data_IF_447673262823
#
_entry.id   IF_447673262823
#
_cell.length_a   1.000
_cell.length_b   1.000
_cell.length_c   1.000
_cell.angle_alpha   90.00
_cell.angle_beta   90.00
_cell.angle_gamma   90.00
#
_symmetry.space_group_name_H-M   'P 1'
#
loop_
_entity.id
_entity.type
_entity.pdbx_description
1 polymer ?
#
# COMPACT_ATOMS: atom_id res chain seq x y z
N UNK A 1 -2.12 -9.19 -5.31
CA UNK A 1 -1.37 -10.26 -4.11
C UNK A 1 -0.23 -10.56 -3.68
N UNK A 2 0.86 -10.84 -4.53
CA UNK A 2 2.44 -11.68 -4.77
C UNK A 2 3.45 -9.79 -4.11
N UNK A 3 2.63 -9.04 -4.77
CA UNK A 3 3.78 -7.84 -4.96
C UNK A 3 3.34 -7.58 -2.75
N UNK A 4 2.72 -7.34 -2.45
CA UNK A 4 2.03 -6.92 -1.09
C UNK A 4 2.69 -8.32 -0.48
N UNK A 5 2.55 -9.10 -0.57
CA UNK A 5 3.53 -10.35 -0.27
C UNK A 5 4.66 -10.14 0.33
N UNK A 6 5.38 -10.41 -0.91
CA UNK A 6 6.68 -9.84 -0.80
C UNK A 6 7.28 -8.62 -0.23
N UNK A 7 6.39 -7.68 -0.18
CA UNK A 7 7.00 -6.67 0.73
C UNK A 7 6.83 -6.77 1.80
N UNK A 8 5.80 -7.19 2.38
CA UNK A 8 5.69 -7.67 3.81
C UNK A 8 6.62 -9.00 4.34
N UNK A 9 7.69 -9.31 3.55
CA UNK A 9 8.53 -10.19 3.83
C UNK A 9 9.70 -9.67 3.98
N UNK A 10 10.48 -8.97 2.70
CA UNK A 10 11.40 -7.78 2.72
C UNK A 10 10.94 -6.84 3.58
N UNK A 11 10.20 -6.43 4.29
CA UNK A 11 9.80 -4.83 5.20
C UNK A 11 10.61 -6.13 6.83
N UNK A 12 10.18 -7.52 6.72
CA UNK A 12 10.00 -8.73 8.43
C UNK A 12 11.37 -7.77 8.64
N UNK A 13 12.36 -7.69 7.94
CA UNK A 13 14.16 -8.26 8.20
C UNK A 13 14.18 -6.42 8.93
N UNK A 14 13.65 -5.63 8.90
CA UNK A 14 13.67 -4.24 9.18
C UNK A 14 13.60 -4.07 10.51
N UNK A 15 14.64 -3.18 11.37
CA UNK A 15 14.53 -2.73 12.63
C UNK A 15 13.39 -2.48 13.29
N UNK A 16 12.42 -1.18 12.54
CA UNK A 16 11.57 -0.35 12.81
C UNK A 16 10.37 -1.41 12.63
N UNK A 17 9.58 -1.77 14.22
CA UNK A 17 8.81 -2.21 14.51
C UNK A 17 7.56 -1.27 13.76
N UNK A 18 7.47 -0.02 14.13
CA UNK A 18 6.03 0.87 13.26
C UNK A 18 6.12 0.46 11.93
N UNK A 19 7.39 0.84 11.05
CA UNK A 19 6.97 0.68 9.51
C UNK A 19 6.30 -1.22 9.39
N UNK A 20 7.04 -2.03 9.97
CA UNK A 20 6.54 -3.47 10.20
C UNK A 20 5.21 -3.70 10.05
N UNK A 21 4.65 -2.98 11.38
CA UNK A 21 3.24 -3.06 11.68
C UNK A 21 2.57 -2.31 10.05
N UNK A 22 3.19 -1.55 10.01
CA UNK A 22 2.26 -0.56 8.68
C UNK A 22 2.45 -0.98 7.13
N UNK A 23 3.53 -2.16 6.80
CA UNK A 23 3.31 -2.85 5.90
C UNK A 23 2.64 -3.94 6.25
N UNK A 24 2.25 -4.73 7.48
CA UNK A 24 1.38 -5.75 7.29
C UNK A 24 0.12 -5.20 7.79
N UNK A 25 -0.56 -4.07 8.00
CA UNK A 25 -1.75 -3.72 7.96
C UNK A 25 -2.07 -3.01 6.30
N UNK A 26 -1.07 -2.69 5.63
CA UNK A 26 -1.03 -2.03 3.84
C UNK A 26 -1.38 -3.93 3.29
N UNK A 27 -0.73 -4.63 3.43
CA UNK A 27 -0.71 -6.16 3.17
C UNK A 27 -2.29 -6.37 3.35
N UNK A 28 -2.79 -6.70 4.25
CA UNK A 28 -3.93 -7.11 4.77
C UNK A 28 -5.23 -5.96 3.91
N UNK A 29 -5.06 -4.88 3.93
CA UNK A 29 -5.93 -3.84 3.09
C UNK A 29 -5.44 -3.69 1.43
N UNK A 30 -4.94 -4.67 1.21
CA UNK A 30 -4.11 -5.23 -0.21
C UNK A 30 -5.17 -6.45 -0.82
N UNK A 31 -5.34 -6.74 -0.05
CA UNK A 31 -5.81 -8.50 -0.38
C UNK A 31 -7.29 -8.31 -0.10
N UNK A 32 -7.80 -7.38 0.62
CA UNK A 32 -9.48 -6.49 0.70
C UNK A 32 -9.96 -6.25 -0.42
N UNK A 33 -8.91 -5.30 -0.75
CA UNK A 33 -8.55 -4.36 -2.16
C UNK A 33 -8.96 -5.15 -3.25
N UNK A 34 -7.97 -5.94 -3.36
CA UNK A 34 -8.02 -6.96 -4.63
C UNK A 34 -8.66 -7.83 -4.82
N UNK A 35 -9.70 -7.77 -3.81
CA UNK A 35 -11.16 -8.84 -3.69
C UNK A 35 -12.26 -8.80 -4.32
N UNK A 36 -12.12 -7.16 -4.63
CA UNK A 36 -13.43 -6.33 -5.03
C UNK A 36 -13.07 -6.65 -6.65
N UNK A 37 -14.24 -6.78 -7.26
CA UNK A 37 -13.47 -6.20 -8.72
C UNK A 37 -13.08 -5.11 -9.31
N UNK A 38 -11.98 -5.18 -9.11
CA UNK A 38 -10.92 -4.14 -9.19
C UNK A 38 -9.97 -4.14 -10.83
N UNK A 39 -9.98 -5.05 -11.29
CA UNK A 39 -9.13 -5.80 -12.83
C UNK A 39 -7.74 -4.95 -11.67
N UNK A 40 -6.97 -4.17 -13.46
CA UNK A 40 -5.67 -3.95 -12.93
C UNK A 40 -5.60 -2.50 -12.20
N UNK A 41 -6.61 -2.02 -11.94
CA UNK A 41 -6.43 -1.01 -10.93
C UNK A 41 -6.03 -1.45 -9.46
N UNK A 42 -5.59 -2.65 -9.47
CA UNK A 42 -5.48 -3.27 -8.22
C UNK A 42 -3.93 -3.22 -7.71
N UNK A 43 -3.60 -3.79 -9.36
CA UNK A 43 -1.71 -3.98 -9.27
C UNK A 43 -1.42 -2.25 -9.09
N UNK A 44 -1.83 -1.01 -9.92
CA UNK A 44 -1.70 0.27 -9.97
C UNK A 44 -1.38 0.41 -8.74
N UNK A 45 -2.65 0.08 -7.70
CA UNK A 45 -3.01 0.60 -6.21
C UNK A 45 -1.47 0.34 -5.68
N UNK A 46 -1.25 -1.40 -5.64
CA UNK A 46 -0.66 -1.73 -4.67
C UNK A 46 1.35 -1.32 -4.74
N UNK A 47 1.24 -1.53 -6.28
CA UNK A 47 2.76 -1.57 -6.98
C UNK A 47 3.32 0.20 -6.66
N UNK A 48 2.58 1.04 -7.56
CA UNK A 48 2.53 2.42 -7.12
C UNK A 48 2.81 2.75 -5.51
N UNK A 49 2.14 2.42 -4.24
CA UNK A 49 1.88 2.50 -3.43
C UNK A 49 3.83 2.17 -2.46
N UNK A 50 4.06 0.73 -2.89
CA UNK A 50 5.49 0.52 -3.31
C UNK A 50 6.50 1.13 -3.44
N UNK A 51 6.24 1.60 -4.47
CA UNK A 51 7.62 2.40 -5.32
C UNK A 51 7.91 3.41 -4.83
N UNK A 52 6.44 4.56 -4.32
CA UNK A 52 6.11 5.55 -3.65
C UNK A 52 7.59 5.48 -2.42
N UNK A 53 7.75 3.97 -2.12
CA UNK A 53 9.02 4.19 -0.61
C UNK A 53 10.24 4.07 -1.52
N UNK A 54 10.56 3.85 -2.72
CA UNK A 54 11.91 3.68 -3.34
C UNK A 54 12.07 4.23 -4.13
N UNK A 55 11.94 5.40 -4.80
CA UNK A 55 12.08 5.91 -6.40
C UNK A 55 11.56 7.01 -6.30
N UNK A 56 10.18 7.50 -5.91
CA UNK A 56 9.44 8.66 -6.43
C UNK A 56 8.16 8.94 -5.31
N UNK A 57 8.77 9.38 -4.32
CA UNK A 57 8.36 9.28 -2.86
C UNK A 57 6.65 10.21 -3.02
N UNK A 58 6.93 11.03 -3.63
CA UNK A 58 5.19 11.63 -3.60
C UNK A 58 4.22 11.87 -4.94
N UNK A 59 4.71 11.15 -5.97
CA UNK A 59 4.63 10.91 -6.89
C UNK A 59 3.64 9.50 -7.13
N UNK A 60 4.50 8.39 -6.27
CA UNK A 60 4.14 7.12 -6.08
C UNK A 60 3.14 7.07 -5.32
N UNK A 61 3.11 7.55 -4.32
CA UNK A 61 1.90 7.68 -3.31
C UNK A 61 0.46 7.96 -4.00
N UNK A 62 0.48 9.51 -5.06
CA UNK A 62 -0.38 9.85 -5.35
C UNK A 62 -1.02 9.20 -6.49
N UNK A 63 -0.10 8.72 -6.96
CA UNK A 63 -1.02 7.46 -8.39
C UNK A 63 -1.63 6.40 -7.41
N UNK A 64 -1.10 5.56 -6.82
CA UNK A 64 -1.39 4.70 -6.05
C UNK A 64 -2.90 5.55 -5.10
N UNK A 65 -3.49 6.34 -4.68
CA UNK A 65 -4.08 7.09 -4.31
C UNK A 65 -5.52 7.27 -4.90
N UNK A 66 -4.99 8.14 -6.49
CA UNK A 66 -5.93 8.48 -7.75
C UNK A 66 -6.73 6.92 -7.74
N UNK A 67 -5.53 6.13 -7.96
CA UNK A 67 -6.54 4.83 -8.56
C UNK A 67 -7.39 4.15 -7.33
N UNK A 68 -7.00 4.41 -6.25
CA UNK A 68 -7.48 4.00 -4.99
C UNK A 68 -9.36 4.66 -4.71
N UNK A 69 -9.19 5.90 -4.86
CA UNK A 69 -10.34 6.94 -4.76
C UNK A 69 -11.18 6.61 -5.41
N UNK A 70 -11.08 5.82 -6.79
CA UNK A 70 -11.93 5.17 -7.88
C UNK A 70 -12.80 4.24 -7.27
N UNK A 71 -12.75 3.53 -6.34
CA UNK A 71 -13.42 2.57 -4.81
C UNK A 71 -14.20 2.86 -4.52
N UNK A 72 -15.42 3.34 -4.51
CA UNK A 72 -16.07 4.35 -3.29
C UNK A 72 -16.86 3.84 -2.41
N UNK A 73 -16.25 1.95 -2.15
CA UNK A 73 -16.55 0.93 -1.27
C UNK A 73 -15.57 1.02 -0.17
N UNK A 74 -15.90 0.42 1.15
CA UNK A 74 -15.65 0.45 2.12
C UNK A 74 -13.42 -0.07 2.17
N UNK A 75 -13.83 -0.89 0.94
CA UNK A 75 -12.07 -1.41 0.57
C UNK A 75 -11.43 -0.67 -0.05
N UNK A 76 -11.74 0.25 -0.58
CA UNK A 76 -11.03 1.65 -1.13
C UNK A 76 -11.31 2.95 0.20
N UNK A 77 -11.82 2.71 0.69
CA UNK A 77 -11.05 3.86 1.71
C UNK A 77 -9.84 2.82 2.53
N UNK A 78 -9.64 1.69 3.37
CA UNK A 78 -8.99 1.34 3.69
C UNK A 78 -7.72 0.44 3.43
N UNK A 79 -7.85 0.89 2.17
CA UNK A 79 -6.78 0.71 1.29
C UNK A 79 -5.39 2.32 1.20
N UNK A 80 -6.56 3.13 1.23
CA UNK A 80 -5.73 4.67 1.34
C UNK A 80 -5.37 4.78 3.00
N UNK A 81 -6.03 4.32 3.50
CA UNK A 81 -5.88 4.87 5.07
C UNK A 81 -4.30 4.17 4.93
N UNK A 82 -4.56 3.00 4.76
CA UNK A 82 -3.25 2.01 5.02
C UNK A 82 -1.93 2.83 4.33
N UNK A 83 -2.10 2.91 2.70
CA UNK A 83 -1.19 4.28 2.13
C UNK A 83 -0.72 5.24 2.77
N UNK A 84 -1.68 6.31 3.56
CA UNK A 84 -0.82 6.76 4.41
C UNK A 84 0.03 6.38 5.25
N UNK A 85 -0.74 5.73 5.97
CA UNK A 85 0.32 5.42 7.26
C UNK A 85 1.37 4.86 6.60
N UNK A 86 1.57 4.01 5.67
CA UNK A 86 3.16 3.66 5.15
C UNK A 86 3.89 4.65 4.51
N UNK A 87 3.09 5.39 3.96
CA UNK A 87 3.95 7.02 3.46
C UNK A 87 4.70 7.21 4.65
N UNK A 88 3.58 7.92 5.87
CA UNK A 88 3.98 9.03 6.66
C UNK A 88 5.23 7.68 8.32
N UNK A 89 5.21 6.65 8.15
CA UNK A 89 6.13 5.53 8.87
C UNK A 89 7.27 5.90 8.13
N UNK A 90 7.70 5.17 6.56
CA UNK A 90 8.62 5.82 6.00
C UNK A 90 9.35 6.79 6.26
N UNK A 91 8.55 8.04 5.75
CA UNK A 91 9.42 9.78 6.44
C UNK A 91 10.06 9.54 7.35
N UNK A 92 9.41 8.81 8.30
CA UNK A 92 9.96 8.94 10.02
C UNK A 92 11.37 7.83 10.55
N UNK A 93 11.25 6.68 8.87
CA UNK A 93 12.61 5.74 9.56
C UNK A 93 13.41 6.14 8.91
#
# INVERSE_FOLDING_TARGET
MAYANAFAVMASSLSSTEFKKAVNEFKDAAEKYANGDRGDHAVDVIVGAITGIAFDHENGFKRAKMFANKATDEGGNKIIIAIEKLRATYNTA
#
